data_IF_238743297003
#
_entry.id   IF_238743297003
#
_cell.length_a   1.000
_cell.length_b   1.000
_cell.length_c   1.000
_cell.angle_alpha   90.00
_cell.angle_beta   90.00
_cell.angle_gamma   90.00
#
_symmetry.space_group_name_H-M   'P 1'
#
loop_
_entity.id
_entity.type
_entity.pdbx_description
1 polymer ?
#
# COMPACT_ATOMS: atom_id res chain seq x y z
N UNK A 1 -16.17 -1.93 7.75
CA UNK A 1 -15.09 -1.79 8.61
C UNK A 1 -15.09 -3.06 9.50
N UNK A 2 -14.58 -3.98 9.49
CA UNK A 2 -14.50 -4.80 10.68
C UNK A 2 -14.32 -3.99 12.07
N UNK A 3 -14.56 -4.70 13.49
CA UNK A 3 -13.45 -3.53 14.51
C UNK A 3 -12.11 -3.80 14.36
N UNK A 4 -11.87 -5.26 14.13
CA UNK A 4 -10.08 -5.31 13.75
C UNK A 4 -9.33 -4.73 12.93
N UNK A 5 -10.01 -4.41 12.03
CA UNK A 5 -9.80 -3.36 10.92
C UNK A 5 -9.63 -1.65 11.49
N UNK A 6 -10.45 -1.20 12.18
CA UNK A 6 -10.44 0.31 12.73
C UNK A 6 -9.73 -0.03 13.61
N UNK A 7 -9.60 -0.69 14.82
CA UNK A 7 -7.92 -1.18 16.26
C UNK A 7 -7.09 -0.96 15.36
N UNK A 8 -6.69 -1.83 14.57
CA UNK A 8 -5.74 -1.79 13.53
C UNK A 8 -5.18 -0.21 12.90
N UNK A 9 -6.30 0.16 12.09
CA UNK A 9 -6.12 2.01 12.06
C UNK A 9 -5.36 2.82 12.55
N UNK A 10 -6.19 2.45 14.33
CA UNK A 10 -6.70 3.61 15.23
C UNK A 10 -4.88 3.17 15.58
N UNK A 11 -4.20 1.85 15.76
CA UNK A 11 -3.06 1.88 16.17
C UNK A 11 -1.51 2.14 15.35
N UNK A 12 -1.99 2.56 14.08
CA UNK A 12 -1.40 2.72 12.76
C UNK A 12 -1.16 4.36 12.96
N UNK A 13 -2.10 4.87 13.32
CA UNK A 13 -2.26 6.18 13.15
C UNK A 13 -1.36 6.77 15.10
N UNK A 14 -0.96 5.89 15.96
CA UNK A 14 -0.20 6.49 17.17
C UNK A 14 1.25 7.05 16.70
N UNK A 15 1.40 7.97 17.91
CA UNK A 15 3.34 8.16 17.41
C UNK A 15 3.63 7.23 18.52
N UNK A 16 3.69 6.13 18.94
CA UNK A 16 4.13 4.98 19.70
C UNK A 16 4.97 4.22 18.48
N UNK A 17 6.01 4.14 17.75
CA UNK A 17 6.24 2.54 17.24
C UNK A 17 6.19 1.42 17.22
N UNK A 18 6.00 1.40 18.68
CA UNK A 18 5.61 -0.46 18.87
C UNK A 18 3.97 -0.27 18.54
N UNK A 19 3.36 0.22 18.77
CA UNK A 19 1.63 0.41 18.94
C UNK A 19 1.42 0.55 17.09
N UNK A 20 2.10 1.46 16.55
CA UNK A 20 2.01 1.26 15.05
C UNK A 20 2.37 0.19 14.78
N UNK A 21 3.21 -0.50 14.38
CA UNK A 21 4.16 -1.83 14.17
C UNK A 21 2.96 -3.02 14.52
N UNK A 22 2.55 -2.74 16.23
CA UNK A 22 1.51 -3.74 16.23
C UNK A 22 -0.17 -3.71 15.09
N UNK A 23 -0.46 -2.82 15.22
CA UNK A 23 -1.38 -2.18 14.32
C UNK A 23 -1.19 -2.53 12.60
N UNK A 24 -0.06 -2.51 12.13
CA UNK A 24 0.42 -3.56 10.49
C UNK A 24 0.27 -4.37 10.90
N UNK A 25 0.80 -5.13 12.15
CA UNK A 25 0.72 -6.77 11.66
C UNK A 25 -0.40 -7.81 12.12
N UNK A 26 -1.37 -6.66 13.34
CA UNK A 26 -2.73 -7.33 12.79
C UNK A 26 -3.72 -7.40 11.47
N UNK A 27 -3.32 -6.59 10.19
CA UNK A 27 -3.93 -6.24 9.37
C UNK A 27 -3.04 -7.21 8.39
N UNK A 28 -1.98 -7.29 8.33
CA UNK A 28 -0.87 -8.18 7.29
C UNK A 28 -1.96 -9.18 7.02
N UNK A 29 -2.08 -10.65 7.93
CA UNK A 29 -2.38 -11.52 7.42
C UNK A 29 -3.77 -11.86 6.96
N UNK A 30 -4.68 -10.35 6.96
CA UNK A 30 -6.06 -10.21 6.52
C UNK A 30 -5.80 -9.16 5.65
N UNK A 31 -4.59 -8.72 4.69
CA UNK A 31 -5.05 -7.27 4.15
C UNK A 31 -5.53 -7.74 3.04
N UNK A 32 -5.74 -8.92 2.22
CA UNK A 32 -6.41 -9.53 0.98
C UNK A 32 -8.20 -9.30 1.16
N UNK A 33 -8.20 -9.44 2.64
CA UNK A 33 -9.66 -9.86 3.09
C UNK A 33 -10.48 -8.37 3.38
N UNK A 34 -9.39 -7.23 3.49
CA UNK A 34 -9.70 -5.49 3.79
C UNK A 34 -9.00 -4.95 2.67
N UNK A 35 -8.91 -5.32 1.60
CA UNK A 35 -8.47 -4.86 0.65
C UNK A 35 -8.63 -3.32 0.24
N UNK A 36 -10.68 -3.66 -0.14
CA UNK A 36 -11.17 -2.35 -0.65
C UNK A 36 -11.36 -1.25 0.86
N UNK A 37 -10.54 -1.49 1.74
CA UNK A 37 -10.95 -0.59 3.19
C UNK A 37 -9.39 -0.16 3.14
N UNK A 38 -8.29 -0.88 2.64
CA UNK A 38 -7.12 -0.54 3.01
C UNK A 38 -7.38 0.79 1.86
N UNK A 39 -7.63 0.32 0.72
CA UNK A 39 -7.83 1.37 -0.77
C UNK A 39 -8.14 2.65 -0.41
N UNK A 40 -9.66 2.74 0.08
CA UNK A 40 -10.44 3.55 0.77
C UNK A 40 -9.48 4.41 1.89
N UNK A 41 -8.83 3.67 2.45
CA UNK A 41 -8.42 4.74 3.75
C UNK A 41 -6.84 5.45 2.89
N UNK A 42 -6.46 4.81 2.52
CA UNK A 42 -5.14 5.41 1.58
C UNK A 42 -5.75 6.77 0.88
N UNK A 43 -6.75 6.46 0.17
CA UNK A 43 -7.16 7.49 -0.90
C UNK A 43 -8.00 8.32 0.17
N UNK A 44 -8.19 8.69 1.45
CA UNK A 44 -8.75 9.83 2.34
C UNK A 44 -7.77 10.06 3.02
N UNK A 45 -6.07 9.55 3.49
CA UNK A 45 -5.11 9.80 4.12
C UNK A 45 -4.44 10.92 3.50
N UNK A 46 -4.72 12.30 3.56
CA UNK A 46 -4.21 13.51 3.42
C UNK A 46 -2.85 13.97 3.90
N UNK A 47 -2.15 13.06 5.17
CA UNK A 47 -1.38 13.47 5.80
C UNK A 47 -0.25 12.74 5.45
N UNK A 48 0.69 13.97 4.94
CA UNK A 48 1.92 13.35 4.35
C UNK A 48 2.85 12.46 5.56
N UNK A 49 2.55 12.78 6.58
CA UNK A 49 3.18 11.64 7.86
C UNK A 49 1.99 10.81 8.43
N UNK A 50 1.29 10.27 7.89
CA UNK A 50 0.16 9.02 7.91
C UNK A 50 0.72 8.10 7.87
N UNK A 51 -0.11 6.88 7.83
CA UNK A 51 0.57 5.50 7.67
C UNK A 51 0.48 5.40 6.18
N UNK A 52 0.88 5.86 5.14
CA UNK A 52 0.27 5.96 3.98
C UNK A 52 1.64 4.79 3.27
N UNK A 53 2.52 4.91 3.77
CA UNK A 53 3.34 3.89 3.18
C UNK A 53 2.91 2.38 3.84
N UNK A 54 2.62 1.81 5.08
CA UNK A 54 2.35 1.28 5.40
C UNK A 54 0.91 0.36 4.77
N UNK A 55 -0.07 1.34 4.83
CA UNK A 55 -1.35 1.51 3.79
C UNK A 55 -1.05 0.56 2.42
N UNK A 56 -0.12 1.17 1.50
CA UNK A 56 0.49 0.92 0.36
C UNK A 56 0.74 -0.68 0.17
N UNK A 57 1.72 -0.69 1.52
CA UNK A 57 2.39 -2.39 1.76
C UNK A 57 1.97 -3.27 1.91
N UNK A 58 0.72 -2.71 2.57
CA UNK A 58 -0.75 -3.69 2.95
C UNK A 58 -1.31 -4.29 1.45
N UNK A 59 -1.51 -3.16 0.65
CA UNK A 59 -2.17 -3.55 -0.55
C UNK A 59 -1.66 -4.33 -1.22
N UNK A 60 -0.04 -4.09 -1.50
CA UNK A 60 0.86 -4.53 -1.87
C UNK A 60 0.88 -5.99 -1.56
N UNK A 61 0.77 -6.59 -0.07
CA UNK A 61 0.77 -7.98 0.38
C UNK A 61 -0.88 -8.51 0.39
N UNK A 62 -1.89 -7.86 -0.02
CA UNK A 62 -3.38 -8.35 -0.57
C UNK A 62 -2.74 -9.38 -1.32
N UNK A 63 -1.93 -9.11 -2.52
CA UNK A 63 -1.49 -9.72 -3.99
C UNK A 63 -3.03 -9.87 -4.53
N UNK A 64 -3.68 -8.96 -4.80
CA UNK A 64 -4.60 -9.03 -5.55
C UNK A 64 -4.81 -7.81 -6.87
N UNK A 65 -5.17 -8.67 -8.07
CA UNK A 65 -5.02 -7.62 -9.32
C UNK A 65 -5.83 -6.38 -9.09
N UNK A 66 -6.78 -6.51 -7.98
CA UNK A 66 -7.81 -5.04 -7.74
C UNK A 66 -6.60 -3.95 -7.31
N UNK A 67 -5.76 -4.16 -6.83
CA UNK A 67 -4.76 -3.14 -6.33
C UNK A 67 -4.52 -2.81 -7.74
N UNK A 68 -4.05 -3.39 -8.55
CA UNK A 68 -3.18 -2.93 -9.46
C UNK A 68 -3.28 -1.59 -9.85
N UNK A 69 -4.64 -1.20 -10.21
CA UNK A 69 -4.58 0.89 -10.97
C UNK A 69 -3.63 1.34 -9.95
N UNK A 70 -4.24 1.40 -8.38
CA UNK A 70 -3.83 2.04 -7.38
C UNK A 70 -2.26 2.02 -7.38
N UNK A 71 -1.61 1.05 -7.37
CA UNK A 71 -0.35 0.70 -7.34
C UNK A 71 0.50 1.12 -8.64
N UNK A 72 -0.04 1.01 -9.77
CA UNK A 72 0.23 1.75 -11.36
C UNK A 72 0.25 3.37 -10.50
N UNK A 73 -0.57 4.01 -10.12
CA UNK A 73 -0.82 5.24 -9.77
C UNK A 73 -0.26 5.72 -8.89
N UNK A 74 0.45 5.57 -7.74
CA UNK A 74 1.64 5.32 -6.92
C UNK A 74 3.62 5.81 -7.59
N UNK A 75 3.73 4.89 -9.20
CA UNK A 75 4.53 5.21 -10.04
C UNK A 75 5.30 6.83 -10.10
N UNK A 76 3.86 7.18 -10.67
CA UNK A 76 4.14 8.22 -11.00
C UNK A 76 3.97 9.78 -9.84
N UNK A 77 4.55 9.44 -8.23
CA UNK A 77 4.04 10.50 -7.24
C UNK A 77 5.73 10.79 -7.27
N UNK A 78 5.40 12.35 -6.58
CA UNK A 78 7.07 12.52 -6.06
C UNK A 78 7.01 12.07 -5.29
N UNK A 79 6.67 11.19 -4.13
CA UNK A 79 6.83 10.89 -3.03
C UNK A 79 7.44 9.17 -3.30
N UNK A 80 9.37 9.05 -2.98
CA UNK A 80 10.12 8.17 -3.36
C UNK A 80 9.61 7.01 -2.66
N UNK A 81 9.14 7.15 -1.05
CA UNK A 81 9.01 5.80 -0.30
C UNK A 81 8.04 5.17 -0.62
N UNK A 82 6.74 6.42 -1.26
CA UNK A 82 5.51 5.37 -2.02
C UNK A 82 5.53 4.90 -3.70
N UNK A 83 6.87 5.48 -3.84
CA UNK A 83 7.03 4.18 -5.74
C UNK A 83 7.67 3.48 -5.13
N UNK A 84 8.26 3.50 -4.20
CA UNK A 84 9.56 1.64 -4.22
C UNK A 84 8.45 1.34 -3.61
N UNK A 85 7.37 1.13 -2.50
CA UNK A 85 6.33 0.52 -2.00
C UNK A 85 5.02 0.09 -2.70
N UNK A 86 5.20 0.82 -3.67
CA UNK A 86 4.02 0.54 -5.61
C UNK A 86 4.94 -0.82 -6.04
N UNK A 87 6.30 -0.49 -6.38
CA UNK A 87 7.28 -1.45 -6.91
C UNK A 87 7.11 -2.79 -6.63
N UNK A 88 7.15 -2.61 -4.68
CA UNK A 88 7.18 -4.08 -4.38
C UNK A 88 5.68 -4.73 -4.54
N UNK A 89 4.69 -3.79 -4.23
CA UNK A 89 3.86 -4.20 -4.77
C UNK A 89 3.00 -4.67 -5.94
N UNK A 90 3.60 -4.21 -7.05
CA UNK A 90 3.51 -4.92 -8.27
C UNK A 90 4.16 -5.86 -8.39
N UNK A 91 5.33 -5.73 -8.22
CA UNK A 91 6.44 -7.33 -7.82
C UNK A 91 5.48 -8.63 -7.39
N UNK A 92 4.76 -8.06 -5.77
CA UNK A 92 4.45 -9.28 -5.48
C UNK A 92 3.50 -9.79 -6.15
N UNK A 93 2.57 -8.95 -6.94
CA UNK A 93 1.54 -9.27 -7.83
C UNK A 93 1.78 -10.39 -8.85
N UNK A 94 2.92 -9.88 -9.69
CA UNK A 94 3.78 -11.17 -10.46
C UNK A 94 2.79 -11.09 -11.70
N UNK A 95 2.01 -10.42 -11.67
CA UNK A 95 1.21 -10.44 -12.91
C UNK A 95 1.73 -10.06 -14.46
N UNK A 96 1.23 -10.43 -15.48
CA UNK A 96 1.78 -10.22 -16.80
C UNK A 96 1.57 -8.54 -16.48
N UNK A 97 0.49 -8.20 -16.59
CA UNK A 97 -0.22 -6.65 -16.04
C UNK A 97 0.59 -5.92 -15.53
N UNK A 98 1.23 -6.38 -13.94
CA UNK A 98 1.72 -5.50 -13.45
C UNK A 98 3.30 -5.86 -14.28
N UNK A 99 4.24 -6.45 -14.53
CA UNK A 99 5.70 -6.50 -15.11
C UNK A 99 5.42 -5.25 -16.37
N UNK A 100 4.15 -5.26 -17.08
CA UNK A 100 3.91 -4.19 -18.46
C UNK A 100 4.33 -2.70 -17.50
N UNK A 101 3.38 -2.64 -16.56
CA UNK A 101 3.33 -1.49 -15.85
C UNK A 101 4.86 -0.91 -15.25
N UNK A 102 5.92 -1.90 -14.75
CA UNK A 102 7.15 -1.92 -14.41
C UNK A 102 7.96 -1.61 -15.34
N UNK A 103 7.81 -2.23 -16.13
CA UNK A 103 8.65 -1.84 -17.41
C UNK A 103 8.15 -0.75 -17.73
N UNK A 104 7.28 -0.10 -18.08
CA UNK A 104 7.02 1.13 -19.16
C UNK A 104 7.30 2.05 -18.18
N UNK A 105 6.90 1.74 -16.08
CA UNK A 105 8.01 3.28 -15.52
C UNK A 105 9.33 3.12 -15.69
N UNK A 106 9.64 2.14 -15.80
CA UNK A 106 11.36 2.12 -15.85
C UNK A 106 12.00 2.90 -17.22
N UNK A 107 10.46 2.26 -18.21
CA UNK A 107 11.10 3.38 -19.43
C UNK A 107 11.45 4.69 -19.58
N UNK A 108 10.29 5.03 -18.91
CA UNK A 108 10.21 6.33 -18.30
C UNK A 108 10.67 7.29 -17.51
N UNK A 109 11.23 6.28 -16.90
CA UNK A 109 12.27 7.12 -15.67
C UNK A 109 11.70 7.67 -14.53
N UNK A 110 10.41 6.78 -14.74
CA UNK A 110 9.58 7.08 -12.69
C UNK A 110 10.04 5.93 -11.89
N UNK A 111 10.41 5.29 -11.99
CA UNK A 111 11.65 3.88 -11.06
C UNK A 111 13.07 3.54 -11.99
N UNK A 112 13.74 3.72 -11.07
CA UNK A 112 15.29 2.98 -11.35
C UNK A 112 15.69 1.88 -11.12
#
# INVERSE_FOLDING_TARGET
>A
MTRRFREAMRLMRKHDPQLKEEGFQLLLPHAADHLDELIAEFQQEDNAHGPRCWLLELIGEARSERALPLLAEQLHGADESLRDWAVAGLENLGSREARQVLYRARANGEIV
#
